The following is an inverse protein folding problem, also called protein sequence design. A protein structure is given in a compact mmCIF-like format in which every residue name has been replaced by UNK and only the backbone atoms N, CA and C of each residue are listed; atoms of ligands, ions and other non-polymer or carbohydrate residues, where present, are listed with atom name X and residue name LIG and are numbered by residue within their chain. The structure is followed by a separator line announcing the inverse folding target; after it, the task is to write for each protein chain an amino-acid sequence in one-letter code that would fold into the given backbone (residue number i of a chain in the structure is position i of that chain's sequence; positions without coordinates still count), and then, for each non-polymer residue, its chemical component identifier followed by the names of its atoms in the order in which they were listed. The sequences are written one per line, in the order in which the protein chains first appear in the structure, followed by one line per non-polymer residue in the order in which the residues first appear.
data_IF_162259810426
#
_entry.id   IF_162259810426
#
_cell.length_a   1.000
_cell.length_b   1.000
_cell.length_c   1.000
_cell.angle_alpha   90.00
_cell.angle_beta   90.00
_cell.angle_gamma   90.00
#
_symmetry.space_group_name_H-M   'P 1'
#
loop_
_entity.id
_entity.type
_entity.pdbx_description
1 polymer ?
#
# COMPACT_ATOMS: atom_id res chain seq x y z
N UNK A 1 44.26 7.75 -42.77
CA UNK A 1 44.30 6.70 -41.74
C UNK A 1 43.40 7.57 -40.84
N UNK A 2 41.78 7.75 -40.27
CA UNK A 2 40.53 8.40 -39.62
C UNK A 2 41.35 7.96 -38.57
N UNK A 3 41.52 8.52 -37.12
CA UNK A 3 41.66 8.05 -35.74
C UNK A 3 39.96 8.57 -35.39
N UNK A 4 39.36 7.42 -34.96
CA UNK A 4 37.96 7.33 -34.08
C UNK A 4 38.56 7.79 -32.50
N UNK A 5 38.10 9.00 -32.26
CA UNK A 5 38.39 9.20 -30.82
C UNK A 5 37.13 8.88 -29.99
N UNK A 6 36.97 7.25 -29.54
CA UNK A 6 35.76 6.87 -28.40
C UNK A 6 35.37 8.16 -27.47
N UNK A 7 34.36 8.92 -27.04
CA UNK A 7 34.12 9.82 -26.43
C UNK A 7 33.46 8.74 -25.21
N UNK A 8 34.37 8.11 -23.99
CA UNK A 8 32.96 7.59 -23.08
C UNK A 8 32.52 8.59 -21.99
N UNK A 9 31.02 8.57 -22.59
CA UNK A 9 30.07 8.90 -21.52
C UNK A 9 29.82 8.54 -20.27
N UNK A 10 30.94 9.25 -19.47
CA UNK A 10 30.75 8.72 -18.05
C UNK A 10 29.02 9.57 -17.72
N UNK A 11 28.29 8.55 -17.57
CA UNK A 11 27.22 8.94 -16.91
C UNK A 11 27.57 8.65 -15.09
N UNK A 12 28.15 9.98 -15.03
CA UNK A 12 28.45 9.94 -13.03
C UNK A 12 26.72 9.66 -12.66
N UNK A 13 26.70 8.91 -12.34
CA UNK A 13 26.09 8.31 -11.47
C UNK A 13 25.79 9.41 -10.21
N UNK A 14 24.64 10.16 -9.64
CA UNK A 14 24.38 11.03 -8.92
C UNK A 14 25.11 10.16 -7.32
N UNK A 15 26.00 10.01 -6.74
CA UNK A 15 26.29 9.58 -5.62
C UNK A 15 25.55 9.94 -4.66
N UNK A 16 24.96 10.18 -4.56
CA UNK A 16 23.60 10.86 -3.38
C UNK A 16 22.78 9.73 -3.69
N UNK A 17 22.35 8.40 -4.38
CA UNK A 17 21.84 7.62 -4.42
C UNK A 17 22.70 6.27 -4.07
N UNK A 18 23.91 6.23 -3.90
CA UNK A 18 25.20 4.98 -4.00
C UNK A 18 24.55 4.70 -2.96
N UNK A 19 24.40 3.58 -2.60
CA UNK A 19 24.49 2.48 -1.10
C UNK A 19 24.70 1.26 -1.37
N UNK A 20 25.96 1.02 -1.18
CA UNK A 20 26.67 -0.24 -0.92
C UNK A 20 25.93 -1.01 -0.13
N UNK A 21 25.56 -0.59 0.78
CA UNK A 21 25.30 -1.02 2.12
C UNK A 21 24.25 -2.17 2.05
N UNK A 22 22.76 -1.89 1.76
CA UNK A 22 21.29 -2.72 0.92
C UNK A 22 21.71 -4.49 1.12
N UNK A 23 23.16 -4.43 0.31
CA UNK A 23 23.37 -5.68 -0.35
C UNK A 23 24.06 -6.42 0.25
N UNK A 24 24.83 -5.98 1.82
CA UNK A 24 26.15 -6.48 2.25
C UNK A 24 25.69 -6.50 3.28
N UNK A 25 24.47 -5.84 3.99
CA UNK A 25 23.45 -5.54 5.65
C UNK A 25 22.96 -7.15 5.38
N UNK A 26 23.04 -7.55 6.63
CA UNK A 26 22.21 -8.44 7.23
C UNK A 26 20.27 -7.76 7.32
N UNK A 27 19.58 -8.59 6.27
CA UNK A 27 18.42 -7.34 6.28
C UNK A 27 17.26 -7.46 7.86
N UNK A 28 17.07 -6.71 8.52
CA UNK A 28 16.26 -7.24 9.78
C UNK A 28 15.01 -6.66 9.47
N UNK A 29 13.71 -7.55 10.12
CA UNK A 29 12.12 -7.56 9.83
C UNK A 29 12.46 -6.42 11.05
N UNK A 30 12.01 -5.02 10.56
CA UNK A 30 11.39 -3.78 10.63
C UNK A 30 9.75 -3.53 10.05
N UNK A 31 8.92 -4.56 10.17
CA UNK A 31 7.64 -4.18 10.12
C UNK A 31 6.91 -6.31 9.83
N UNK A 32 5.81 -6.14 10.87
CA UNK A 32 5.40 -6.92 10.66
C UNK A 32 3.74 -7.24 11.12
N UNK A 33 2.50 -7.85 9.84
CA UNK A 33 1.32 -7.70 10.68
C UNK A 33 0.70 -8.87 9.47
N UNK A 34 0.04 -9.52 10.56
CA UNK A 34 -0.79 -10.52 10.06
C UNK A 34 -1.99 -9.95 8.92
N UNK A 35 -2.54 -10.28 8.04
CA UNK A 35 -3.72 -9.85 6.94
C UNK A 35 -4.55 -10.01 7.71
N UNK A 36 -6.15 -9.51 7.61
CA UNK A 36 -7.07 -9.95 7.68
C UNK A 36 -7.64 -11.53 7.43
N UNK A 37 -7.81 -12.23 8.19
CA UNK A 37 -8.35 -13.63 7.95
C UNK A 37 -9.32 -14.08 6.68
N UNK A 38 -8.90 -15.03 5.99
CA UNK A 38 -9.47 -15.33 5.22
C UNK A 38 -8.53 -15.35 3.53
N UNK A 39 -7.85 -14.44 3.60
CA UNK A 39 -6.55 -14.20 2.37
C UNK A 39 -6.32 -15.87 1.92
N UNK A 40 -5.42 -16.31 2.97
CA UNK A 40 -4.73 -17.66 2.24
C UNK A 40 -5.75 -18.64 2.42
N UNK A 41 -5.04 -20.19 2.15
CA UNK A 41 -5.16 -20.82 1.96
C UNK A 41 -6.42 -21.33 3.09
N UNK A 42 -7.59 -22.26 2.82
CA UNK A 42 -8.70 -22.57 3.92
C UNK A 42 -8.90 -21.35 5.09
N UNK A 43 -8.93 -19.99 4.32
CA UNK A 43 -9.66 -18.58 5.03
C UNK A 43 -8.61 -18.19 6.55
N UNK A 44 -7.40 -19.41 6.03
CA UNK A 44 -6.17 -18.40 7.28
C UNK A 44 -5.93 -16.61 7.24
N UNK A 45 -4.59 -16.16 7.64
CA UNK A 45 -4.33 -15.48 7.51
C UNK A 45 -2.95 -15.21 7.20
N UNK A 46 -2.59 -14.34 6.12
CA UNK A 46 -0.89 -14.43 5.76
C UNK A 46 -0.29 -13.58 6.39
N UNK A 47 1.23 -13.73 6.72
CA UNK A 47 2.28 -12.85 7.34
C UNK A 47 2.89 -12.22 6.52
N UNK A 48 2.97 -10.86 6.46
CA UNK A 48 3.59 -9.66 6.11
C UNK A 48 4.33 -9.00 6.42
N UNK A 49 5.40 -9.55 5.96
CA UNK A 49 6.74 -8.95 6.54
C UNK A 49 8.12 -7.66 6.01
N UNK A 50 7.97 -6.40 6.34
CA UNK A 50 8.85 -5.43 5.86
C UNK A 50 10.13 -5.87 6.82
N UNK A 51 11.15 -5.65 5.70
CA UNK A 51 12.68 -5.52 6.29
C UNK A 51 13.61 -4.37 6.04
N UNK A 52 14.72 -3.97 6.61
CA UNK A 52 15.16 -3.14 6.80
C UNK A 52 15.83 -2.56 5.27
N UNK A 53 16.09 -3.46 4.25
CA UNK A 53 15.94 -3.18 2.66
C UNK A 53 14.78 -3.20 2.48
N UNK A 54 13.67 -2.63 2.92
CA UNK A 54 12.62 -1.84 2.35
C UNK A 54 11.73 -3.16 1.01
N UNK A 55 11.64 -4.11 1.42
CA UNK A 55 10.91 -5.05 0.98
C UNK A 55 9.90 -5.92 2.02
N UNK A 56 8.77 -5.79 0.76
CA UNK A 56 7.77 -6.10 1.80
C UNK A 56 7.56 -7.14 1.23
N UNK A 57 7.47 -8.54 1.90
CA UNK A 57 7.15 -10.48 1.21
C UNK A 57 6.21 -10.69 2.15
N UNK A 58 5.20 -11.50 1.58
CA UNK A 58 4.06 -12.13 2.51
C UNK A 58 4.57 -13.99 2.44
N UNK A 59 4.23 -13.94 3.54
CA UNK A 59 4.66 -15.81 4.22
C UNK A 59 3.55 -15.87 4.21
N UNK A 60 3.43 -17.56 4.02
CA UNK A 60 2.02 -18.62 4.12
C UNK A 60 2.87 -19.70 4.16
N UNK A 61 2.25 -20.53 5.45
CA UNK A 61 2.35 -22.07 5.31
C UNK A 61 2.02 -22.87 4.26
N UNK A 62 3.35 -23.73 3.96
CA UNK A 62 3.60 -24.68 2.70
C UNK A 62 2.56 -25.41 3.12
N UNK A 63 1.94 -26.70 2.05
CA UNK A 63 1.60 -27.95 2.14
C UNK A 63 2.16 -28.67 3.25
N UNK A 64 3.44 -28.45 3.73
CA UNK A 64 4.51 -29.43 4.26
C UNK A 64 4.54 -28.99 5.75
N UNK A 65 3.91 -27.85 6.46
CA UNK A 65 3.63 -27.00 7.31
C UNK A 65 4.79 -25.97 7.60
N UNK A 66 5.45 -26.06 6.48
CA UNK A 66 6.55 -24.64 7.07
C UNK A 66 6.10 -22.98 6.53
N UNK A 67 6.77 -22.03 6.99
CA UNK A 67 6.58 -20.83 6.65
C UNK A 67 7.41 -20.51 5.30
N UNK A 68 6.82 -20.20 4.36
CA UNK A 68 7.74 -19.78 3.09
C UNK A 68 7.22 -18.28 2.58
N UNK A 69 8.10 -17.58 2.28
CA UNK A 69 7.51 -16.31 0.70
C UNK A 69 6.97 -16.69 -0.05
N UNK A 70 5.85 -16.26 -0.08
CA UNK A 70 4.92 -16.70 -1.14
C UNK A 70 4.83 -15.45 -1.87
N UNK A 71 5.11 -14.56 -1.94
CA UNK A 71 4.98 -13.14 -2.31
C UNK A 71 6.16 -11.84 -2.29
N UNK A 72 6.34 -11.32 -3.14
CA UNK A 72 6.46 -9.73 -2.78
C UNK A 72 6.02 -8.49 -3.70
N UNK A 73 5.65 -7.82 -2.97
CA UNK A 73 4.95 -6.35 -3.03
C UNK A 73 5.16 -5.89 -4.04
N UNK A 74 6.94 -5.45 -3.67
CA UNK A 74 7.91 -4.64 -4.45
C UNK A 74 7.34 -5.00 -5.95
N UNK A 75 7.98 -6.66 -6.63
CA UNK A 75 7.86 -7.27 -7.50
C UNK A 75 6.59 -6.45 -8.26
N UNK A 76 4.98 -6.09 -7.75
CA UNK A 76 3.81 -5.76 -8.41
C UNK A 76 4.22 -3.89 -8.55
N UNK A 77 5.04 -3.25 -7.56
CA UNK A 77 5.09 -1.82 -7.58
C UNK A 77 5.94 -1.60 -8.72
N UNK A 78 7.23 -2.37 -9.02
CA UNK A 78 8.17 -2.63 -9.91
C UNK A 78 7.59 -2.32 -11.50
N UNK A 79 6.70 -3.40 -11.22
CA UNK A 79 6.17 -3.93 -12.75
C UNK A 79 4.60 -2.73 -13.27
N UNK A 80 4.35 -1.76 -12.45
CA UNK A 80 3.43 -1.00 -12.36
C UNK A 80 3.90 0.35 -12.78
N UNK A 81 5.55 0.22 -11.83
CA UNK A 81 6.07 1.75 -12.20
C UNK A 81 6.70 1.57 -13.38
N UNK A 82 6.89 0.18 -14.14
CA UNK A 82 7.91 0.25 -15.44
C UNK A 82 7.12 0.83 -16.13
N UNK A 83 5.99 1.05 -16.46
CA UNK A 83 4.75 1.21 -17.32
C UNK A 83 4.84 2.73 -17.44
N UNK A 84 5.13 3.60 -16.23
CA UNK A 84 4.94 5.09 -16.07
C UNK A 84 6.30 5.95 -16.03
N UNK A 85 7.39 5.31 -15.95
CA UNK A 85 8.66 5.53 -15.41
C UNK A 85 9.65 5.01 -16.55
N UNK A 86 10.45 5.03 -17.01
CA UNK A 86 11.37 4.63 -17.83
C UNK A 86 13.19 5.11 -17.00
N UNK A 87 13.26 6.05 -16.22
CA UNK A 87 14.05 5.96 -15.16
C UNK A 87 14.30 5.07 -14.57
N UNK A 88 15.33 3.60 -14.55
CA UNK A 88 15.01 2.89 -13.51
C UNK A 88 15.45 3.08 -11.97
N UNK A 89 16.65 3.84 -11.38
CA UNK A 89 16.70 4.74 -10.49
C UNK A 89 15.26 5.08 -9.77
N UNK A 90 14.48 6.13 -10.02
CA UNK A 90 13.49 6.36 -9.96
C UNK A 90 11.95 4.95 -9.73
N UNK A 91 12.70 4.23 -10.46
CA UNK A 91 11.46 3.27 -10.87
C UNK A 91 11.79 2.64 -8.94
N UNK A 92 12.94 2.31 -9.09
CA UNK A 92 13.23 1.73 -7.59
C UNK A 92 13.21 1.99 -6.36
N UNK A 93 13.43 3.44 -6.43
CA UNK A 93 12.64 3.87 -5.23
C UNK A 93 11.49 4.13 -5.12
N UNK A 94 10.39 4.25 -5.95
CA UNK A 94 9.19 4.11 -5.87
C UNK A 94 8.67 3.09 -6.10
N UNK A 95 9.21 1.31 -6.28
CA UNK A 95 8.96 0.29 -5.86
C UNK A 95 9.33 0.08 -4.22
N UNK A 96 10.66 0.72 -3.60
CA UNK A 96 10.70 0.41 -2.34
C UNK A 96 9.51 0.94 -1.51
N UNK A 97 9.54 0.03 -0.12
CA UNK A 97 8.35 -0.15 0.41
C UNK A 97 8.77 0.46 1.94
N UNK A 98 8.44 1.63 2.34
CA UNK A 98 8.82 2.17 3.93
C UNK A 98 8.05 1.69 4.83
N UNK A 99 6.97 1.54 4.53
CA UNK A 99 5.82 1.53 5.68
C UNK A 99 4.32 0.32 5.23
N UNK A 100 4.02 -0.09 5.94
CA UNK A 100 2.53 -0.95 5.46
C UNK A 100 1.65 -1.00 6.18
N UNK A 101 0.56 -0.60 6.07
CA UNK A 101 -0.50 -1.18 7.34
C UNK A 101 -1.94 -2.40 6.15
N UNK A 102 -2.44 -3.39 6.43
CA UNK A 102 -3.84 -3.48 6.50
C UNK A 102 -5.19 -3.01 6.82
N UNK A 103 -5.60 -2.39 5.56
CA UNK A 103 -7.33 -2.00 5.99
C UNK A 103 -8.22 -3.55 6.82
N UNK A 104 -8.96 -2.42 7.41
CA UNK A 104 -10.36 -3.32 7.76
C UNK A 104 -10.46 -4.45 6.00
N UNK A 105 -11.25 -5.29 6.13
CA UNK A 105 -11.56 -6.25 5.26
C UNK A 105 -12.81 -5.14 4.32
N UNK A 106 -12.80 -5.08 3.11
CA UNK A 106 -14.23 -4.47 2.50
C UNK A 106 -15.33 -5.61 1.86
N UNK A 107 -16.25 -5.22 2.99
CA UNK A 107 -17.10 -6.37 2.77
C UNK A 107 -18.59 -5.89 1.88
N UNK A 108 -19.04 -6.91 1.69
CA UNK A 108 -20.10 -6.37 0.44
C UNK A 108 -21.43 -6.65 1.32
N UNK A 109 -22.55 -5.59 1.66
CA UNK A 109 -23.36 -5.66 2.57
C UNK A 109 -24.14 -6.32 1.94
N UNK A 110 -24.89 -7.18 2.89
CA UNK A 110 -26.19 -8.25 2.42
C UNK A 110 -27.41 -7.33 2.95
N UNK A 111 -28.29 -7.30 2.27
CA UNK A 111 -29.31 -6.41 1.85
C UNK A 111 -30.08 -7.20 3.34
N UNK A 112 -30.63 -6.59 4.21
CA UNK A 112 -31.57 -6.89 5.57
C UNK A 112 -32.50 -7.76 4.67
N UNK A 113 -33.50 -7.74 4.26
CA UNK A 113 -33.89 -8.78 3.56
C UNK A 113 -33.54 -10.40 3.17
N UNK A 114 -32.20 -10.43 3.34
CA UNK A 114 -31.36 -11.90 3.14
C UNK A 114 -31.17 -12.11 4.46
N UNK A 115 -30.71 -11.14 5.48
CA UNK A 115 -30.46 -11.33 6.93
C UNK A 115 -30.78 -12.22 7.74
N UNK A 116 -32.13 -12.65 7.49
CA UNK A 116 -32.59 -13.46 8.53
C UNK A 116 -33.09 -14.84 7.64
N UNK A 117 -32.43 -15.13 6.45
CA UNK A 117 -32.03 -16.33 6.39
C UNK A 117 -31.16 -17.47 6.48
N UNK A 118 -31.47 -18.65 6.65
CA UNK A 118 -30.30 -19.25 7.19
C UNK A 118 -29.17 -19.69 6.30
N UNK A 119 -29.32 -18.95 4.80
CA UNK A 119 -28.74 -18.83 3.94
C UNK A 119 -27.12 -18.30 4.78
N UNK A 120 -25.97 -19.33 4.29
CA UNK A 120 -24.77 -18.78 4.67
C UNK A 120 -24.24 -17.33 3.31
N UNK A 121 -24.07 -16.29 3.97
CA UNK A 121 -23.34 -15.09 3.00
C UNK A 121 -22.44 -15.52 2.37
N UNK A 122 -22.72 -14.90 1.04
CA UNK A 122 -21.65 -14.95 -0.02
C UNK A 122 -20.08 -14.74 0.89
N UNK A 123 -18.90 -15.28 -0.12
CA UNK A 123 -17.61 -14.99 0.79
C UNK A 123 -16.86 -13.89 1.10
N UNK A 124 -17.66 -13.11 -0.22
CA UNK A 124 -17.28 -11.37 -0.30
C UNK A 124 -17.98 -10.76 1.13
N UNK A 125 -19.19 -10.89 1.45
CA UNK A 125 -20.16 -10.53 2.48
C UNK A 125 -19.14 -11.01 3.65
N UNK A 126 -18.61 -12.26 3.72
CA UNK A 126 -18.30 -13.15 5.09
C UNK A 126 -17.09 -12.05 5.09
N UNK A 127 -15.93 -12.37 4.10
CA UNK A 127 -14.48 -11.78 4.12
C UNK A 127 -14.02 -10.96 3.72
N UNK A 128 -14.58 -10.08 2.79
CA UNK A 128 -14.48 -8.92 2.02
C UNK A 128 -13.33 -8.99 1.29
N UNK A 129 -12.93 -7.61 0.32
CA UNK A 129 -11.60 -7.76 -0.09
C UNK A 129 -10.45 -7.44 0.46
N UNK A 130 -8.95 -7.57 0.33
CA UNK A 130 -8.03 -7.71 1.16
C UNK A 130 -7.41 -6.16 0.41
N UNK A 131 -7.70 -5.07 1.84
CA UNK A 131 -6.66 -3.77 0.98
C UNK A 131 -5.76 -3.67 1.81
N UNK A 132 -4.20 -3.05 1.24
CA UNK A 132 -2.95 -3.24 2.07
C UNK A 132 -2.99 -2.02 1.34
N UNK A 133 -2.46 -0.84 2.53
CA UNK A 133 -1.84 0.77 1.78
C UNK A 133 -0.58 0.14 2.16
N UNK A 134 0.44 0.88 1.44
CA UNK A 134 1.76 1.14 1.95
C UNK A 134 2.03 2.66 0.92
N UNK A 135 3.20 3.07 1.51
CA UNK A 135 4.33 4.58 1.61
C UNK A 135 5.55 3.95 0.44
N UNK A 136 5.72 4.84 -0.14
CA UNK A 136 7.02 4.17 -0.41
C UNK A 136 8.38 5.25 -0.42
N UNK A 137 9.48 5.19 -0.50
CA UNK A 137 10.37 6.30 -0.82
C UNK A 137 9.91 7.34 -0.95
N UNK A 138 9.36 8.03 -1.97
CA UNK A 138 8.76 9.27 -2.16
C UNK A 138 8.02 9.43 -1.44
N UNK A 139 7.33 9.02 -0.24
CA UNK A 139 6.38 9.22 0.39
C UNK A 139 4.76 9.29 -0.72
N UNK A 140 4.81 8.06 -1.41
CA UNK A 140 4.05 8.11 -1.91
C UNK A 140 2.90 7.14 -1.09
N UNK A 141 1.39 7.37 -1.52
CA UNK A 141 0.35 6.52 -0.40
C UNK A 141 0.17 5.70 -1.47
N UNK A 142 -0.02 4.15 -1.54
CA UNK A 142 -0.54 3.50 -2.41
C UNK A 142 -1.66 2.50 -1.82
N UNK A 143 -2.93 2.06 -2.44
CA UNK A 143 -3.13 1.34 -2.13
C UNK A 143 -3.29 0.18 -3.17
N UNK A 144 -3.63 -0.95 -2.56
CA UNK A 144 -3.37 -2.27 -3.72
C UNK A 144 -4.49 -3.26 -2.98
N UNK A 145 -5.03 -3.95 -3.60
CA UNK A 145 -5.55 -5.33 -3.66
C UNK A 145 -4.74 -6.57 -3.49
N UNK A 146 -4.50 -7.13 -2.70
CA UNK A 146 -4.19 -8.26 -2.21
C UNK A 146 -5.09 -9.45 -2.99
N UNK A 147 -4.81 -10.52 -3.82
CA UNK A 147 -5.92 -11.58 -3.99
C UNK A 147 -4.84 -12.70 -4.10
N UNK A 148 -5.18 -13.56 -3.67
CA UNK A 148 -4.76 -15.36 -3.61
C UNK A 148 -5.56 -15.83 -5.09
N UNK A 149 -4.11 -16.47 -5.75
CA UNK A 149 -4.80 -17.01 -6.97
C UNK A 149 -5.66 -18.58 -6.36
N UNK A 150 -6.37 -18.74 -7.10
CA UNK A 150 -7.31 -20.24 -7.23
C UNK A 150 -6.80 -21.12 -8.52
N UNK A 151 -6.18 -20.78 -9.19
CA UNK A 151 -5.79 -21.44 -10.57
C UNK A 151 -4.60 -21.73 -9.85
N UNK A 152 -3.84 -23.85 -9.74
CA UNK A 152 -3.33 -24.15 -9.17
C UNK A 152 -2.10 -24.07 -10.49
N UNK A 153 -1.70 -23.46 -11.44
CA UNK A 153 -1.51 -23.56 -12.72
C UNK A 153 -0.60 -22.29 -12.61
N UNK A 154 -1.11 -21.26 -11.96
CA UNK A 154 -0.22 -19.87 -11.78
C UNK A 154 0.79 -19.72 -11.05
N UNK A 155 2.16 -19.15 -11.83
CA UNK A 155 3.36 -19.13 -11.73
C UNK A 155 3.05 -17.92 -9.99
N UNK A 156 2.30 -17.63 -9.38
CA UNK A 156 2.47 -16.96 -8.46
C UNK A 156 1.11 -17.25 -7.50
N UNK A 157 1.31 -17.38 -6.59
CA UNK A 157 0.38 -17.69 -5.65
C UNK A 157 -0.91 -16.72 -4.98
N UNK A 158 0.21 -15.36 -5.15
CA UNK A 158 -0.50 -14.41 -4.92
C UNK A 158 -0.25 -13.55 -6.09
N UNK A 159 -1.35 -12.12 -6.20
CA UNK A 159 -1.42 -11.35 -7.03
C UNK A 159 -1.49 -10.28 -6.15
N UNK A 160 -1.58 -8.72 -6.82
CA UNK A 160 -1.67 -7.36 -6.22
C UNK A 160 -1.91 -6.46 -7.41
N UNK A 161 -3.13 -5.60 -6.98
CA UNK A 161 -3.04 -4.49 -8.19
C UNK A 161 -3.52 -3.36 -7.14
N UNK A 162 -2.83 -2.45 -7.69
CA UNK A 162 -2.72 -0.89 -7.48
C UNK A 162 -3.97 -0.09 -7.74
N UNK A 163 -4.65 0.03 -7.23
CA UNK A 163 -6.19 0.62 -6.70
C UNK A 163 -6.02 2.43 -6.91
N UNK A 164 -4.96 2.79 -6.14
CA UNK A 164 -4.85 4.55 -5.91
C UNK A 164 -3.01 4.74 -5.90
N UNK A 165 -2.88 5.77 -6.28
CA UNK A 165 -1.87 6.30 -5.74
C UNK A 165 -1.80 7.86 -5.46
N UNK A 166 -1.67 7.87 -3.81
CA UNK A 166 -1.53 9.76 -3.66
C UNK A 166 0.09 10.42 -3.35
N UNK A 167 0.74 11.46 -4.09
CA UNK A 167 1.54 11.48 -3.27
C UNK A 167 1.65 12.67 -1.91
N UNK A 168 1.89 12.24 -1.21
CA UNK A 168 1.91 13.19 0.06
C UNK A 168 3.25 14.26 -0.17
N UNK A 169 3.01 15.66 0.05
CA UNK A 169 3.26 16.89 0.24
C UNK A 169 3.81 17.21 1.33
N UNK A 170 5.13 17.38 1.33
CA UNK A 170 5.78 18.42 2.71
C UNK A 170 5.93 20.03 1.84
N UNK A 171 5.04 20.75 2.45
CA UNK A 171 5.59 22.38 2.60
C UNK A 171 6.93 22.29 3.07
N UNK A 172 7.60 22.51 3.18
CA UNK A 172 8.98 23.12 3.44
C UNK A 172 9.14 24.10 3.90
N UNK A 173 7.74 25.28 4.95
CA UNK A 173 8.37 26.12 4.97
C UNK A 173 9.52 25.97 6.57
N UNK A 174 10.29 26.66 6.37
CA UNK A 174 11.16 27.00 7.37
C UNK A 174 12.22 25.55 8.24
N UNK A 175 13.17 25.01 7.64
CA UNK A 175 14.10 24.39 8.41
C UNK A 175 14.92 25.39 8.83
N UNK A 176 15.23 25.57 10.21
CA UNK A 176 16.77 26.73 10.69
C UNK A 176 17.83 26.21 10.60
N UNK A 177 18.08 25.80 8.58
CA UNK A 177 18.72 25.52 8.15
C UNK A 177 19.52 26.31 7.18
N UNK A 178 20.47 26.21 6.83
CA UNK A 178 21.37 27.29 6.06
C UNK A 178 21.46 27.46 4.76
N UNK A 179 20.08 28.28 3.93
CA UNK A 179 19.84 27.67 2.95
C UNK A 179 20.70 27.79 1.52
N UNK A 180 20.59 25.97 1.15
CA UNK A 180 21.68 25.83 -0.01
C UNK A 180 23.19 24.94 0.77
N UNK A 181 22.96 24.80 1.80
CA UNK A 181 23.49 23.53 2.55
C UNK A 181 23.32 21.92 2.13
N UNK A 182 24.41 21.29 1.82
CA UNK A 182 24.07 19.62 1.89
C UNK A 182 23.40 19.24 2.86
N UNK A 183 23.20 19.75 4.06
CA UNK A 183 22.74 18.83 4.68
C UNK A 183 21.70 19.49 4.71
N UNK A 184 21.05 20.92 4.54
CA UNK A 184 20.07 21.42 4.34
C UNK A 184 19.18 20.50 3.23
N UNK A 185 19.65 20.51 1.86
CA UNK A 185 19.24 19.91 0.94
C UNK A 185 19.04 17.93 1.11
N UNK A 186 20.07 17.38 1.95
CA UNK A 186 19.98 16.39 2.92
C UNK A 186 18.83 16.17 3.23
N UNK A 187 18.48 17.29 4.27
CA UNK A 187 17.25 17.26 4.82
C UNK A 187 15.94 17.36 4.32
N UNK A 188 15.82 18.55 3.42
CA UNK A 188 14.85 18.59 2.97
C UNK A 188 14.17 17.45 2.13
N UNK A 189 14.78 16.18 2.05
CA UNK A 189 14.90 15.40 1.49
C UNK A 189 14.32 13.70 1.80
N UNK A 190 14.02 14.27 3.42
CA UNK A 190 14.26 13.57 4.56
C UNK A 190 12.72 13.02 5.84
N UNK A 191 11.95 14.08 5.25
CA UNK A 191 10.41 13.19 5.77
C UNK A 191 9.93 11.85 5.32
N UNK A 192 10.10 11.09 5.60
CA UNK A 192 9.65 9.76 5.56
C UNK A 192 8.01 9.40 6.28
N UNK A 193 7.48 8.56 5.85
CA UNK A 193 6.12 7.85 6.21
C UNK A 193 6.92 7.00 7.49
N UNK A 194 6.68 7.20 8.29
CA UNK A 194 7.14 5.76 9.25
C UNK A 194 6.22 5.21 9.97
N UNK A 195 5.04 5.40 10.42
CA UNK A 195 3.75 4.52 11.02
C UNK A 195 2.31 5.08 9.77
N UNK A 196 1.57 3.85 9.59
CA UNK A 196 0.34 4.16 9.27
C UNK A 196 -0.57 2.95 10.28
N UNK A 197 -1.61 3.74 10.00
CA UNK A 197 -2.82 3.01 10.61
C UNK A 197 -4.36 3.55 9.86
N UNK A 198 -4.60 2.39 9.84
CA UNK A 198 -6.38 2.89 8.67
C UNK A 198 -7.66 2.76 9.95
N UNK A 199 -8.55 3.85 9.61
CA UNK A 199 -9.90 3.59 10.18
C UNK A 199 -10.17 2.72 9.32
N UNK A 200 -11.94 2.87 9.89
CA UNK A 200 -12.56 1.83 9.79
C UNK A 200 -13.53 2.18 8.60
N UNK A 201 -14.09 1.59 7.87
CA UNK A 201 -14.80 1.84 5.98
C UNK A 201 -16.05 2.11 6.75
N UNK A 202 -16.59 3.52 5.95
CA UNK A 202 -17.95 3.78 6.27
C UNK A 202 -18.37 4.08 5.04
N UNK A 203 -19.35 2.97 4.84
CA UNK A 203 -20.62 2.79 3.98
C UNK A 203 -21.15 3.56 3.21
N UNK A 204 -21.35 4.38 2.05
CA UNK A 204 -22.33 5.39 1.42
C UNK A 204 -22.81 5.18 -0.12
N UNK A 205 -23.84 5.49 -0.29
CA UNK A 205 -24.47 5.26 -1.65
C UNK A 205 -23.98 5.39 -2.33
N UNK A 206 -23.76 3.84 -3.65
CA UNK A 206 -23.28 4.08 -4.71
C UNK A 206 -24.01 5.02 -5.74
N UNK A 207 -23.44 6.06 -6.27
CA UNK A 207 -23.86 6.98 -7.56
C UNK A 207 -23.51 6.03 -8.73
N UNK A 208 -23.09 4.97 -9.04
CA UNK A 208 -22.64 4.39 -10.11
C UNK A 208 -23.49 3.19 -10.36
N UNK A 209 -24.51 3.52 -11.60
CA UNK A 209 -25.15 2.55 -11.73
C UNK A 209 -25.12 0.67 -11.92
N UNK A 210 -23.78 0.19 -12.16
CA UNK A 210 -23.37 -1.10 -11.89
C UNK A 210 -22.49 -1.16 -10.31
N UNK A 211 -22.60 -0.22 -9.63
CA UNK A 211 -22.05 -0.05 -8.24
C UNK A 211 -22.87 -0.50 -7.03
N UNK A 212 -21.65 -2.16 -6.32
CA UNK A 212 -23.00 -2.84 -5.57
C UNK A 212 -22.52 -1.99 -4.20
N UNK A 213 -21.35 -1.67 -3.80
CA UNK A 213 -21.18 -0.65 -2.27
C UNK A 213 -20.07 0.25 -2.47
N UNK A 214 -20.41 1.62 -2.35
CA UNK A 214 -19.29 2.15 -1.70
C UNK A 214 -18.73 2.69 -0.70
N UNK A 215 -17.39 3.00 -0.06
CA UNK A 215 -17.02 2.89 1.04
C UNK A 215 -15.90 3.74 0.85
N UNK A 216 -15.88 5.05 2.26
CA UNK A 216 -15.18 5.70 2.32
C UNK A 216 -14.06 4.72 3.62
N UNK A 217 -12.66 4.94 3.56
CA UNK A 217 -11.94 4.71 4.68
C UNK A 217 -10.42 5.64 4.79
N UNK A 218 -10.05 5.95 5.80
CA UNK A 218 -8.72 6.95 5.92
C UNK A 218 -8.01 6.05 6.56
N UNK A 219 -6.62 6.69 5.86
CA UNK A 219 -5.10 5.91 6.26
C UNK A 219 -4.57 7.01 6.97
N UNK A 220 -4.32 7.29 8.28
CA UNK A 220 -3.49 8.35 9.04
C UNK A 220 -2.36 7.84 9.25
N UNK A 221 -0.77 9.14 8.52
CA UNK A 221 0.35 8.68 8.42
C UNK A 221 1.16 9.29 9.21
N UNK A 222 2.52 9.42 9.42
CA UNK A 222 3.33 9.64 9.78
C UNK A 222 4.13 10.09 8.99
N UNK A 223 4.12 11.41 8.38
CA UNK A 223 6.02 11.68 7.71
C UNK A 223 6.29 12.87 8.78
N UNK A 224 7.37 12.44 9.19
CA UNK A 224 8.44 12.79 9.47
C UNK A 224 8.00 12.79 11.34
N UNK A 225 7.28 14.10 11.66
CA UNK A 225 6.99 14.72 12.91
C UNK A 225 5.39 15.18 12.87
N UNK A 226 4.86 15.06 11.11
CA UNK A 226 3.43 15.58 10.81
C UNK A 226 2.73 14.55 10.68
N UNK A 227 1.05 14.80 11.00
CA UNK A 227 0.27 14.00 10.64
C UNK A 227 -0.07 13.81 9.10
N UNK A 228 -0.54 13.03 8.39
CA UNK A 228 -1.30 13.32 7.02
C UNK A 228 -2.03 12.56 6.66
N UNK A 229 -2.90 12.31 6.31
CA UNK A 229 -3.84 11.38 6.38
C UNK A 229 -4.41 11.42 4.74
N UNK A 230 -4.54 10.65 4.17
CA UNK A 230 -5.25 9.94 3.06
C UNK A 230 -6.84 9.49 3.06
N UNK A 231 -7.58 9.93 1.92
CA UNK A 231 -9.28 9.71 2.02
C UNK A 231 -9.01 8.76 1.17
N UNK A 232 -9.40 7.65 1.29
CA UNK A 232 -9.96 6.44 0.13
C UNK A 232 -11.24 6.39 0.08
N UNK A 233 -11.64 6.64 -1.44
CA UNK A 233 -12.83 6.19 -2.14
C UNK A 233 -12.89 4.96 -2.85
N UNK A 234 -13.50 3.95 -2.09
CA UNK A 234 -13.27 2.44 -2.51
C UNK A 234 -14.89 2.24 -3.31
N UNK A 235 -14.90 1.80 -4.58
CA UNK A 235 -16.35 1.39 -5.18
C UNK A 235 -16.16 0.41 -6.29
N UNK A 236 -17.13 -0.89 -5.80
CA UNK A 236 -17.45 -2.11 -6.42
C UNK A 236 -18.18 -1.96 -7.39
N UNK A 237 -17.67 -2.41 -8.05
CA UNK A 237 -18.13 -3.04 -9.29
C UNK A 237 -18.77 -4.36 -9.81
N UNK A 238 -19.83 -4.32 -10.29
CA UNK A 238 -19.82 -5.92 -10.71
C UNK A 238 -19.15 -6.32 -11.78
N UNK A 239 -18.66 -7.44 -11.90
CA UNK A 239 -17.61 -7.71 -12.91
C UNK A 239 -18.09 -8.88 -14.01
N UNK A 240 -18.70 -8.54 -14.96
CA UNK A 240 -19.87 -9.02 -15.64
C UNK A 240 -19.29 -9.60 -16.97
N UNK A 241 -17.86 -9.38 -17.04
CA UNK A 241 -17.10 -10.35 -18.24
C UNK A 241 -16.38 -11.26 -17.90
N UNK A 242 -16.43 -11.88 -16.25
CA UNK A 242 -15.60 -12.81 -15.99
C UNK A 242 -16.68 -14.07 -15.36
N UNK A 243 -17.44 -15.17 -16.39
CA UNK A 243 -18.15 -16.43 -15.88
C UNK A 243 -16.97 -17.28 -15.28
N UNK A 244 -15.74 -17.24 -14.89
CA UNK A 244 -15.08 -18.29 -13.90
C UNK A 244 -14.50 -17.34 -13.16
N UNK A 245 -14.29 -16.44 -12.73
CA UNK A 245 -13.59 -15.62 -11.84
C UNK A 245 -14.13 -16.00 -10.47
N UNK A 246 -13.40 -16.55 -9.12
CA UNK A 246 -13.89 -16.59 -7.77
C UNK A 246 -14.04 -15.43 -7.11
N UNK A 247 -13.78 -13.98 -7.93
CA UNK A 247 -14.51 -12.41 -7.34
C UNK A 247 -15.54 -12.01 -8.68
N UNK A 248 -16.43 -11.73 -7.91
CA UNK A 248 -17.46 -11.06 -8.79
C UNK A 248 -17.73 -9.83 -8.56
N UNK A 249 -16.55 -8.87 -7.89
CA UNK A 249 -16.12 -7.26 -8.13
C UNK A 249 -15.22 -7.22 -8.51
N UNK A 250 -14.82 -5.76 -8.80
CA UNK A 250 -13.77 -5.53 -9.61
C UNK A 250 -13.71 -4.13 -8.37
N UNK A 251 -13.11 -3.46 -7.68
CA UNK A 251 -12.39 -2.54 -7.03
C UNK A 251 -12.14 -1.45 -8.26
N UNK A 252 -12.47 0.16 -8.16
CA UNK A 252 -11.96 0.90 -8.01
C UNK A 252 -11.96 1.88 -7.00
N UNK A 253 -10.75 2.35 -7.07
CA UNK A 253 -10.65 3.36 -5.51
C UNK A 253 -10.19 5.08 -6.39
N UNK A 254 -10.41 6.30 -5.97
CA UNK A 254 -10.23 7.66 -5.97
C UNK A 254 -9.48 7.31 -4.61
N UNK A 255 -8.17 7.96 -4.35
CA UNK A 255 -8.28 8.91 -3.24
C UNK A 255 -7.23 10.05 -3.42
N UNK A 256 -7.12 10.88 -2.43
CA UNK A 256 -7.03 12.36 -2.04
C UNK A 256 -6.44 12.40 -0.19
N UNK A 257 -5.26 13.41 -0.81
CA UNK A 257 -4.71 13.98 0.48
C UNK A 257 -5.97 14.51 1.32
N UNK A 258 -6.88 14.05 2.30
CA UNK A 258 -7.58 14.98 3.29
C UNK A 258 -6.49 15.96 3.80
N UNK A 259 -7.07 16.98 3.50
CA UNK A 259 -6.91 18.16 4.70
C UNK A 259 -7.47 19.03 5.63
N UNK A 260 -8.67 18.63 5.38
CA UNK A 260 -9.46 19.15 6.73
C UNK A 260 -9.59 18.82 8.28
N UNK A 261 -8.98 17.97 8.69
CA UNK A 261 -8.73 17.99 9.99
C UNK A 261 -8.12 19.03 10.74
N UNK A 262 -8.07 19.62 10.09
CA UNK A 262 -7.80 21.25 10.86
C UNK A 262 -5.98 21.44 11.11
N UNK A 263 -5.85 22.82 11.05
CA UNK A 263 -3.96 23.48 11.63
C UNK A 263 -3.55 22.64 13.09
N UNK A 264 -5.04 22.49 13.85
CA UNK A 264 -4.43 22.41 14.94
C UNK A 264 -3.23 20.97 15.53
N UNK A 265 -3.24 20.55 14.17
CA UNK A 265 -2.43 18.93 14.55
C UNK A 265 -0.97 19.19 13.68
N UNK A 266 -0.77 20.69 13.44
CA UNK A 266 0.36 20.72 13.14
C UNK A 266 1.61 21.39 13.81
N UNK A 267 0.92 22.01 15.19
CA UNK A 267 1.52 22.33 16.34
C UNK A 267 2.12 21.14 17.06
N UNK A 268 2.18 19.91 16.91
CA UNK A 268 2.41 18.67 17.59
C UNK A 268 3.37 18.03 16.43
N UNK A 269 4.46 17.19 17.50
CA UNK A 269 5.21 16.53 16.90
C UNK A 269 4.75 15.05 17.25
N UNK A 270 3.89 13.99 15.95
CA UNK A 270 3.58 12.88 16.50
C UNK A 270 5.13 12.11 16.18
N UNK A 271 5.41 10.71 17.00
CA UNK A 271 6.86 10.53 16.57
C UNK A 271 6.44 8.65 17.17
N UNK A 272 4.95 8.59 17.09
CA UNK A 272 4.75 7.65 18.07
C UNK A 272 3.64 6.73 16.61
N UNK A 273 3.07 5.45 17.47
CA UNK A 273 2.06 4.63 16.41
C UNK A 273 0.77 5.26 16.89
N UNK A 274 0.25 5.30 15.75
CA UNK A 274 -1.10 5.76 15.12
C UNK A 274 -2.10 5.08 15.53
N UNK A 275 -3.32 5.37 16.31
CA UNK A 275 -4.56 4.29 16.73
C UNK A 275 -5.73 5.51 16.36
N UNK A 276 -6.80 4.53 15.57
CA UNK A 276 -8.21 5.48 15.56
C UNK A 276 -9.13 5.08 16.68
N UNK A 277 -9.44 6.26 17.06
CA UNK A 277 -11.11 5.52 18.02
C UNK A 277 -11.97 6.43 17.66
N UNK A 278 -12.92 4.68 17.74
CA UNK A 278 -14.26 4.69 17.01
C UNK A 278 -14.76 3.94 17.55
N UNK A 279 -16.19 4.35 17.55
CA UNK A 279 -17.52 3.79 18.24
C UNK A 279 -18.22 2.49 17.13
N UNK A 280 -17.70 1.27 17.65
CA UNK A 280 -18.50 0.11 17.04
C UNK A 280 -19.98 0.31 16.86
N UNK A 281 -20.86 0.73 15.90
CA UNK A 281 -22.16 0.48 16.05
C UNK A 281 -22.44 -0.64 15.37
N UNK A 282 -22.82 -1.65 16.20
CA UNK A 282 -23.29 -3.38 16.29
C UNK A 282 -24.88 -2.91 15.45
N UNK A 283 -24.40 -2.98 13.76
CA UNK A 283 -25.40 -3.50 13.14
C UNK A 283 -25.66 -4.59 12.99
#
# INVERSE_FOLDING_TARGET
MKQSTVKINDHILKRENFSIGPEQSISTVVGLAWSPPGLAKYRRCVLAVLTSGLLLSFYDISPQGKWTRVAIVNDCLNSYFKSLIDDEELRLRKSNIRSFTWCPPLKVPIPEQDATSYAVPPPESRWGMYLLSVTNDDNDVILLQARRSTDPTSASLYSFEVLSLTSLYEHTENQNVQPGSIFSSALRNRARASFMSPGPWIYQPTKENKGVCSAIGNVAITLGVKLKMVRHVVTLILDNDQTDSAVKYKARCVSEENTSYGGLLNNYHLTGALHWIHTVSLH
#
